data_IF_562420550793
#
_entry.id   IF_562420550793
#
_cell.length_a   1.000
_cell.length_b   1.000
_cell.length_c   1.000
_cell.angle_alpha   90.00
_cell.angle_beta   90.00
_cell.angle_gamma   90.00
#
_symmetry.space_group_name_H-M   'P 1'
#
loop_
_entity.id
_entity.type
_entity.pdbx_description
1 polymer ?
#
# COMPACT_ATOMS: atom_id res chain seq x y z
N UNK A 1 -26.49 -61.39 -40.50
CA UNK A 1 -26.94 -60.20 -39.24
C UNK A 1 -26.51 -60.06 -38.08
N UNK A 2 -25.51 -60.64 -37.24
CA UNK A 2 -24.75 -60.67 -36.17
C UNK A 2 -23.85 -59.63 -35.94
N UNK A 3 -22.80 -59.24 -37.69
CA UNK A 3 -21.92 -58.55 -37.65
C UNK A 3 -22.44 -57.39 -37.49
N UNK A 4 -23.85 -56.97 -37.81
CA UNK A 4 -23.74 -55.53 -37.91
C UNK A 4 -24.35 -54.85 -36.28
N UNK A 5 -25.18 -55.86 -36.03
CA UNK A 5 -25.50 -55.36 -34.60
C UNK A 5 -24.07 -55.12 -33.41
N UNK A 6 -23.01 -55.71 -33.30
CA UNK A 6 -22.13 -55.66 -32.66
C UNK A 6 -21.12 -54.71 -33.25
N UNK A 7 -21.12 -54.12 -34.65
CA UNK A 7 -20.54 -52.63 -34.79
C UNK A 7 -21.20 -51.82 -34.22
N UNK A 8 -22.73 -51.79 -34.05
CA UNK A 8 -23.86 -50.62 -33.63
C UNK A 8 -23.25 -50.61 -32.43
N UNK A 9 -22.94 -51.54 -31.44
CA UNK A 9 -22.88 -51.71 -30.03
C UNK A 9 -21.51 -50.99 -29.36
N UNK A 10 -20.61 -51.22 -30.10
CA UNK A 10 -19.64 -51.08 -30.01
C UNK A 10 -18.73 -49.29 -30.55
N UNK A 11 -19.62 -48.77 -31.41
CA UNK A 11 -19.89 -47.92 -32.17
C UNK A 11 -20.64 -46.72 -30.49
N UNK A 12 -21.69 -47.48 -30.05
CA UNK A 12 -22.30 -46.69 -29.35
C UNK A 12 -21.38 -46.74 -27.71
N UNK A 13 -20.72 -47.52 -27.26
CA UNK A 13 -20.06 -47.66 -25.97
C UNK A 13 -18.84 -46.59 -26.37
N UNK A 14 -17.90 -46.82 -27.42
CA UNK A 14 -17.50 -45.25 -28.25
C UNK A 14 -17.70 -44.13 -28.22
N UNK A 15 -19.29 -44.05 -28.21
CA UNK A 15 -19.21 -42.43 -28.09
C UNK A 15 -19.91 -42.04 -26.79
N UNK A 16 -20.31 -43.09 -26.27
CA UNK A 16 -20.80 -42.94 -24.27
C UNK A 16 -19.37 -42.35 -23.62
N UNK A 17 -18.40 -43.23 -24.01
CA UNK A 17 -17.02 -42.88 -23.30
C UNK A 17 -16.25 -41.83 -23.77
N UNK A 18 -16.80 -41.25 -25.24
CA UNK A 18 -15.92 -40.12 -25.96
C UNK A 18 -17.15 -38.97 -24.89
N UNK A 19 -17.96 -39.01 -24.80
CA UNK A 19 -19.20 -37.67 -24.40
C UNK A 19 -19.00 -37.68 -22.94
N UNK A 20 -18.27 -38.73 -21.99
CA UNK A 20 -18.26 -38.64 -20.57
C UNK A 20 -16.87 -37.84 -20.43
N UNK A 21 -15.79 -38.80 -21.54
CA UNK A 21 -15.13 -37.81 -21.47
C UNK A 21 -14.79 -36.63 -21.51
N UNK A 22 -15.89 -35.70 -22.43
CA UNK A 22 -16.01 -34.40 -22.60
C UNK A 22 -16.47 -33.44 -21.63
N UNK A 23 -17.80 -34.14 -20.74
CA UNK A 23 -18.13 -33.86 -20.25
C UNK A 23 -17.14 -33.60 -18.94
N UNK A 24 -16.48 -34.61 -18.19
CA UNK A 24 -15.26 -34.64 -17.62
C UNK A 24 -14.04 -33.30 -17.39
N UNK A 25 -14.02 -33.41 -19.03
CA UNK A 25 -13.08 -32.00 -19.28
C UNK A 25 -13.74 -30.87 -18.98
N UNK A 26 -14.92 -30.69 -19.60
CA UNK A 26 -15.56 -29.38 -19.29
C UNK A 26 -15.86 -28.75 -18.26
N UNK A 27 -16.02 -29.67 -17.63
CA UNK A 27 -16.40 -29.70 -16.07
C UNK A 27 -15.21 -29.18 -15.21
N UNK A 28 -13.68 -29.75 -15.76
CA UNK A 28 -12.66 -29.30 -14.48
C UNK A 28 -12.50 -27.75 -15.33
N UNK A 29 -12.74 -27.73 -16.71
CA UNK A 29 -12.71 -25.91 -17.14
C UNK A 29 -13.00 -24.92 -16.73
N UNK A 30 -14.85 -25.61 -16.30
CA UNK A 30 -15.73 -24.58 -15.61
C UNK A 30 -15.75 -24.44 -14.19
N UNK A 31 -14.82 -25.16 -13.91
CA UNK A 31 -14.32 -25.42 -12.07
C UNK A 31 -13.05 -24.30 -12.06
N UNK A 32 -11.76 -24.54 -13.00
CA UNK A 32 -11.10 -23.83 -12.82
C UNK A 32 -11.69 -21.81 -12.87
N UNK A 33 -12.39 -22.08 -14.29
CA UNK A 33 -12.89 -20.63 -14.48
C UNK A 33 -13.52 -19.69 -13.36
N UNK A 34 -14.60 -20.54 -13.08
CA UNK A 34 -14.82 -20.00 -11.16
C UNK A 34 -14.36 -19.56 -10.44
N UNK A 35 -13.03 -20.53 -10.14
CA UNK A 35 -12.37 -20.09 -8.96
C UNK A 35 -11.79 -19.16 -9.41
N UNK A 36 -11.15 -18.83 -10.73
CA UNK A 36 -10.22 -17.69 -10.88
C UNK A 36 -11.42 -16.54 -10.92
N UNK A 37 -12.72 -16.78 -11.50
CA UNK A 37 -13.37 -15.89 -11.31
C UNK A 37 -14.06 -15.09 -9.79
N UNK A 38 -13.64 -15.89 -8.58
CA UNK A 38 -14.17 -15.22 -7.54
C UNK A 38 -12.34 -15.05 -6.94
N UNK A 39 -11.30 -15.25 -7.48
CA UNK A 39 -9.91 -14.69 -7.19
C UNK A 39 -10.00 -13.34 -7.58
N UNK A 40 -10.89 -13.05 -8.40
CA UNK A 40 -10.36 -11.73 -9.33
C UNK A 40 -11.47 -10.97 -8.89
N UNK A 41 -12.93 -11.45 -8.53
CA UNK A 41 -13.35 -10.77 -7.61
C UNK A 41 -12.72 -10.20 -6.63
N UNK A 42 -12.40 -10.97 -5.72
CA UNK A 42 -11.57 -10.55 -4.28
C UNK A 42 -10.53 -9.58 -4.49
N UNK A 43 -9.83 -10.00 -5.05
CA UNK A 43 -8.77 -8.80 -5.34
C UNK A 43 -9.31 -7.75 -6.17
N UNK A 44 -10.22 -7.31 -6.81
CA UNK A 44 -10.35 -6.21 -6.83
C UNK A 44 -11.53 -5.55 -6.16
N UNK A 45 -12.04 -6.46 -4.88
CA UNK A 45 -12.54 -5.38 -3.84
C UNK A 45 -11.43 -3.91 -3.26
N UNK A 46 -12.44 -3.11 -3.12
CA UNK A 46 -11.22 -2.11 -2.28
C UNK A 46 -10.98 -2.39 -1.16
N UNK A 47 -12.16 -3.17 -0.31
CA UNK A 47 -11.53 -3.68 0.81
C UNK A 47 -10.37 -4.65 0.96
N UNK A 48 -9.95 -5.10 0.24
CA UNK A 48 -8.98 -6.04 -0.05
C UNK A 48 -7.66 -5.14 -0.33
N UNK A 49 -7.62 -4.55 -1.67
CA UNK A 49 -6.68 -3.73 -2.11
C UNK A 49 -6.30 -2.59 -0.76
N UNK A 50 -7.26 -2.09 -0.22
CA UNK A 50 -6.80 -1.22 0.97
C UNK A 50 -6.70 -1.97 1.83
N UNK A 51 -6.19 -2.84 2.73
CA UNK A 51 -5.66 -3.67 3.62
C UNK A 51 -4.37 -4.44 3.09
N UNK A 52 -4.29 -4.43 2.39
CA UNK A 52 -2.84 -4.56 1.42
C UNK A 52 -2.00 -3.87 1.34
N UNK A 53 -2.24 -2.53 0.65
CA UNK A 53 -1.59 -1.10 0.76
C UNK A 53 -1.07 -1.00 2.29
N UNK A 54 -2.60 -0.97 2.76
CA UNK A 54 -1.62 -1.04 4.31
C UNK A 54 -0.89 -1.15 5.29
N UNK A 55 -0.56 -2.85 4.84
CA UNK A 55 0.20 -3.92 5.06
C UNK A 55 1.54 -3.67 4.21
N UNK A 56 1.63 -3.23 3.10
CA UNK A 56 3.16 -3.28 1.83
C UNK A 56 3.53 -1.83 2.57
N UNK A 57 2.72 -0.32 2.53
CA UNK A 57 3.23 0.71 2.43
C UNK A 57 2.43 1.91 3.37
N UNK A 58 2.87 1.41 5.06
CA UNK A 58 1.74 1.62 5.99
C UNK A 58 2.72 3.17 5.86
N UNK A 59 1.63 4.45 6.08
CA UNK A 59 2.19 5.76 6.28
C UNK A 59 0.91 6.38 7.71
N UNK A 60 1.05 7.56 7.98
CA UNK A 60 0.44 8.18 8.31
C UNK A 60 0.51 9.27 8.53
N UNK A 61 -0.52 10.42 8.37
CA UNK A 61 -0.39 11.76 8.13
C UNK A 61 -0.79 12.69 9.32
N UNK A 62 -0.06 13.67 9.62
CA UNK A 62 0.22 14.30 10.91
C UNK A 62 0.22 15.51 10.26
N UNK A 63 -0.79 16.85 11.21
CA UNK A 63 -0.46 17.93 10.70
C UNK A 63 0.93 19.06 11.80
N UNK A 64 1.35 20.17 11.08
CA UNK A 64 2.30 20.72 11.97
C UNK A 64 2.45 20.79 13.17
N UNK A 65 1.62 20.46 14.15
CA UNK A 65 1.40 20.17 15.33
C UNK A 65 1.38 18.84 16.06
N UNK A 66 2.27 17.97 14.46
CA UNK A 66 2.22 16.60 15.16
C UNK A 66 0.95 15.35 15.68
N UNK A 67 -0.24 16.21 15.45
CA UNK A 67 -1.49 15.45 15.80
C UNK A 67 -1.59 14.73 14.46
N UNK A 68 -1.67 13.61 14.55
CA UNK A 68 -1.98 12.45 13.51
C UNK A 68 -4.03 12.98 12.73
N UNK A 69 -3.88 13.01 11.90
CA UNK A 69 -5.01 13.35 10.45
C UNK A 69 -5.57 12.53 10.20
N UNK A 70 -4.34 11.31 9.55
CA UNK A 70 -5.24 10.34 9.27
C UNK A 70 -4.12 9.04 9.44
N UNK A 71 -4.70 7.54 9.45
CA UNK A 71 -4.05 6.85 9.44
C UNK A 71 -3.96 5.39 8.12
N UNK A 72 -2.79 5.01 7.52
CA UNK A 72 -2.91 4.01 6.67
C UNK A 72 -1.78 2.97 7.11
N UNK A 73 -2.17 2.66 8.38
CA UNK A 73 -1.45 1.24 9.10
C UNK A 73 -0.40 1.81 9.73
N UNK A 74 -0.05 2.89 9.65
CA UNK A 74 1.48 3.66 10.11
C UNK A 74 1.04 3.87 12.02
N UNK A 75 -0.05 3.71 12.42
CA UNK A 75 -0.24 3.87 13.97
C UNK A 75 0.56 2.05 14.40
N UNK A 76 0.57 1.76 13.50
CA UNK A 76 1.05 0.23 14.47
C UNK A 76 2.49 0.34 15.07
N UNK A 77 3.17 1.36 14.00
CA UNK A 77 4.82 1.35 13.77
C UNK A 77 5.32 2.71 14.23
N UNK A 78 4.42 4.15 14.63
CA UNK A 78 4.38 5.11 14.96
C UNK A 78 3.76 5.37 15.84
N UNK A 79 4.55 5.89 17.20
CA UNK A 79 4.46 6.36 18.35
C UNK A 79 3.66 7.49 18.56
N UNK A 80 4.16 8.56 18.05
CA UNK A 80 4.04 9.96 17.55
C UNK A 80 4.94 10.56 16.87
N UNK A 81 4.94 11.85 16.46
CA UNK A 81 5.25 12.85 15.83
C UNK A 81 5.67 14.26 16.58
N UNK A 82 6.64 14.60 16.94
CA UNK A 82 6.95 16.02 17.35
C UNK A 82 7.59 16.75 16.67
N UNK A 83 7.16 18.13 16.50
CA UNK A 83 7.42 19.34 15.22
C UNK A 83 7.77 19.99 16.36
N UNK A 84 9.34 20.44 15.84
CA UNK A 84 9.99 21.55 16.27
C UNK A 84 10.00 22.18 15.70
N UNK A 85 9.46 23.35 16.16
CA UNK A 85 9.45 25.27 15.38
C UNK A 85 10.60 25.81 15.63
N UNK A 86 10.72 26.57 14.65
CA UNK A 86 11.92 27.40 14.73
C UNK A 86 11.32 29.01 15.14
N UNK A 87 11.83 30.46 14.68
CA UNK A 87 11.79 31.81 15.67
C UNK A 87 10.76 32.21 15.04
N UNK A 88 10.46 31.36 13.28
CA UNK A 88 9.14 32.32 12.26
C UNK A 88 7.91 31.27 12.15
N UNK A 89 7.93 30.66 13.03
CA UNK A 89 6.87 29.45 12.74
C UNK A 89 7.52 28.43 11.79
N UNK A 90 8.66 28.18 11.72
CA UNK A 90 9.34 27.59 10.39
C UNK A 90 9.76 26.53 11.12
N UNK A 91 9.16 24.96 10.13
CA UNK A 91 9.56 23.94 10.73
C UNK A 91 11.14 23.61 11.20
N UNK A 92 11.77 23.25 12.18
CA UNK A 92 12.99 23.52 12.47
C UNK A 92 13.56 22.00 12.08
N UNK A 93 12.76 21.08 12.89
CA UNK A 93 13.18 19.66 13.18
C UNK A 93 11.68 18.74 12.92
N UNK A 94 11.91 17.52 12.71
CA UNK A 94 10.61 16.74 13.11
C UNK A 94 11.11 15.13 13.78
N UNK A 95 10.79 14.76 14.49
CA UNK A 95 10.89 13.86 15.58
C UNK A 95 10.16 13.15 15.00
N UNK A 96 10.43 11.39 15.06
CA UNK A 96 9.68 10.13 14.91
C UNK A 96 9.73 9.46 16.18
N UNK A 97 8.45 8.83 16.68
CA UNK A 97 8.85 8.12 17.88
C UNK A 97 8.39 6.84 17.34
N UNK A 98 8.99 5.92 16.76
CA UNK A 98 8.38 4.12 16.89
C UNK A 98 8.08 3.42 17.99
N UNK A 99 6.97 2.76 17.92
CA UNK A 99 7.03 2.06 18.49
C UNK A 99 7.79 0.64 18.75
N UNK A 100 8.07 0.35 17.63
CA UNK A 100 9.21 -0.74 17.57
C UNK A 100 10.26 -0.01 16.84
N UNK A 101 11.60 -1.38 16.42
CA UNK A 101 13.13 -0.72 16.37
C UNK A 101 12.73 -0.31 14.98
N UNK A 102 12.80 0.55 14.10
CA UNK A 102 13.00 0.61 12.53
C UNK A 102 14.16 0.60 11.82
N UNK A 103 14.71 -0.39 11.64
CA UNK A 103 16.03 -0.45 10.91
C UNK A 103 16.52 0.41 9.72
N UNK A 104 15.48 1.40 9.10
CA UNK A 104 15.63 2.39 8.26
C UNK A 104 14.84 3.34 8.95
N UNK A 105 15.60 4.70 8.08
CA UNK A 105 14.76 5.77 8.63
C UNK A 105 13.30 5.78 7.51
N UNK A 106 12.05 6.22 8.50
CA UNK A 106 10.77 6.32 7.62
C UNK A 106 11.17 7.72 6.60
N UNK A 107 10.14 6.92 5.41
CA UNK A 107 10.38 8.17 4.68
C UNK A 107 9.60 9.67 5.19
N UNK A 108 10.15 10.71 5.37
CA UNK A 108 8.90 11.81 5.74
C UNK A 108 9.16 12.74 4.70
N UNK A 109 7.14 12.97 4.10
CA UNK A 109 6.98 13.70 2.92
C UNK A 109 6.04 15.32 3.51
N UNK A 110 6.63 16.21 3.23
CA UNK A 110 6.17 18.09 3.14
C UNK A 110 5.28 18.14 2.60
N UNK A 111 4.13 18.25 2.09
CA UNK A 111 3.59 19.19 1.65
C UNK A 111 2.83 20.23 2.02
N UNK A 112 4.20 21.67 1.38
CA UNK A 112 3.54 22.94 2.27
C UNK A 112 5.36 23.47 1.24
N UNK A 113 6.09 23.09 1.16
CA UNK A 113 7.24 23.79 0.22
C UNK A 113 8.50 22.91 -0.35
N UNK A 114 8.80 23.20 -1.33
CA UNK A 114 9.93 22.47 -1.87
C UNK A 114 10.98 22.02 -1.08
N UNK A 115 11.27 22.21 0.33
CA UNK A 115 12.21 21.94 1.41
C UNK A 115 11.80 20.55 1.52
N UNK A 116 13.36 19.71 1.56
CA UNK A 116 13.55 18.30 1.10
C UNK A 116 14.05 18.41 2.59
N UNK A 117 13.77 17.47 3.53
CA UNK A 117 14.55 17.22 4.79
C UNK A 117 15.86 16.85 4.33
N UNK A 118 16.68 17.26 4.62
CA UNK A 118 17.88 17.37 4.19
C UNK A 118 18.89 16.32 4.70
N UNK A 119 18.52 15.94 6.08
CA UNK A 119 19.07 15.12 6.38
C UNK A 119 18.15 14.08 7.59
N UNK A 120 18.19 12.79 7.71
CA UNK A 120 17.83 11.99 8.89
C UNK A 120 18.77 11.31 9.32
N UNK A 121 18.59 11.48 11.19
CA UNK A 121 19.67 10.25 11.83
C UNK A 121 19.03 9.95 12.91
N UNK A 122 19.23 9.15 13.14
CA UNK A 122 18.43 8.52 14.50
C UNK A 122 19.42 8.91 16.13
N UNK A 123 18.62 9.05 16.89
CA UNK A 123 18.83 10.15 18.14
C UNK A 123 18.55 8.90 18.97
N UNK A 124 17.79 8.29 18.90
CA UNK A 124 17.73 6.80 19.58
C UNK A 124 17.27 5.47 19.33
N UNK A 125 17.21 4.51 19.96
CA UNK A 125 17.17 3.11 19.34
C UNK A 125 15.20 3.47 18.45
N UNK A 126 14.66 4.23 19.11
CA UNK A 126 13.27 4.10 18.81
C UNK A 126 12.62 5.68 17.97
N UNK A 127 14.18 6.33 17.60
CA UNK A 127 13.47 7.91 17.49
C UNK A 127 14.20 8.41 16.10
N UNK A 128 13.96 8.70 15.46
CA UNK A 128 14.53 9.34 14.10
C UNK A 128 13.87 11.11 14.35
N UNK A 129 15.11 11.58 13.89
CA UNK A 129 15.10 12.94 13.75
C UNK A 129 15.71 13.66 12.21
N UNK A 130 14.58 14.28 11.65
CA UNK A 130 14.86 14.97 10.17
C UNK A 130 15.27 16.39 10.77
N UNK A 131 15.79 17.21 10.21
CA UNK A 131 16.25 18.68 10.04
C UNK A 131 16.10 18.85 8.71
N UNK A 132 15.45 20.41 8.67
CA UNK A 132 15.30 20.85 7.52
C UNK A 132 16.42 22.37 7.56
N UNK A 133 17.10 22.31 6.42
CA UNK A 133 17.88 23.06 6.32
C UNK A 133 17.12 24.39 5.92
N UNK A 134 17.76 25.59 6.14
CA UNK A 134 16.87 27.15 6.01
C UNK A 134 17.33 27.02 4.67
N UNK A 135 16.12 27.16 3.78
CA UNK A 135 16.37 27.68 2.60
C UNK A 135 16.69 29.06 2.70
N UNK A 136 17.40 29.99 1.78
CA UNK A 136 17.38 31.17 1.62
C UNK A 136 16.32 31.81 0.84
N UNK A 137 15.01 31.66 1.54
CA UNK A 137 13.56 32.20 0.84
C UNK A 137 13.47 33.49 0.34
N UNK A 138 14.69 34.01 -0.31
CA UNK A 138 15.19 35.28 -0.76
C UNK A 138 14.42 34.55 -2.73
N UNK A 139 14.18 34.07 -3.04
CA UNK A 139 13.65 33.63 -4.03
C UNK A 139 12.23 33.10 -4.53
N UNK A 140 11.62 32.41 -3.77
CA UNK A 140 10.14 32.22 -3.34
C UNK A 140 9.40 33.51 -3.00
N UNK A 141 8.36 33.35 -4.13
CA UNK A 141 7.42 34.71 -4.02
C UNK A 141 6.18 34.19 -2.65
N UNK A 142 6.22 34.70 -1.80
CA UNK A 142 4.75 34.61 -1.04
C UNK A 142 3.71 34.49 -1.05
N UNK A 143 3.08 34.70 -2.42
CA UNK A 143 1.69 34.40 -3.10
C UNK A 143 1.23 32.55 -3.01
N UNK A 144 2.69 32.34 -3.44
CA UNK A 144 2.74 30.90 -3.92
C UNK A 144 1.92 29.87 -2.23
N UNK A 145 2.29 30.27 -1.29
CA UNK A 145 1.62 29.98 0.13
C UNK A 145 0.43 29.89 0.12
N UNK A 146 -0.33 30.49 0.12
CA UNK A 146 -1.94 31.16 0.36
C UNK A 146 -2.70 29.52 0.26
N UNK A 147 -2.15 28.74 -0.07
CA UNK A 147 -3.45 27.78 -0.63
C UNK A 147 -3.71 26.73 -0.10
N UNK A 148 -2.46 25.48 0.61
CA UNK A 148 -2.36 24.79 1.10
C UNK A 148 -1.57 24.75 2.56
N UNK A 149 -2.93 24.30 3.67
CA UNK A 149 -2.36 23.76 5.07
C UNK A 149 -1.24 22.83 4.84
N UNK A 150 0.07 23.43 5.50
CA UNK A 150 1.17 21.82 5.26
C UNK A 150 0.89 19.96 6.04
N UNK A 151 0.99 19.43 5.42
CA UNK A 151 0.77 18.16 5.84
C UNK A 151 2.20 17.25 6.27
N UNK A 152 2.24 17.09 7.07
CA UNK A 152 3.58 15.58 7.04
C UNK A 152 3.01 14.25 7.13
N UNK A 153 3.63 13.52 5.93
CA UNK A 153 3.62 12.11 6.07
C UNK A 153 4.34 11.15 5.95
N UNK A 154 4.26 10.32 7.37
CA UNK A 154 5.22 9.03 7.46
C UNK A 154 5.10 7.97 6.56
N UNK A 155 6.29 7.07 5.87
CA UNK A 155 5.93 5.92 5.24
C UNK A 155 6.81 5.07 5.83
N UNK A 156 6.48 3.90 6.58
CA UNK A 156 7.33 3.10 6.89
C UNK A 156 7.72 2.19 6.13
N UNK A 157 8.99 1.99 5.68
CA UNK A 157 9.58 1.01 4.99
C UNK A 157 10.41 -0.14 5.46
N UNK A 158 10.04 -1.45 5.15
CA UNK A 158 10.00 -2.75 5.75
C UNK A 158 11.19 -3.43 5.36
#
# INVERSE_FOLDING_TARGET
MNKIESFFTEYKNTITILSGLFVVCGFFIAATDYINSQIEKKITEDTYINKLSKELRPFSIFDVNGVMQYDHGGEKYIEKMEVVHGSQDDIKSVKIYSKIFLQNAPILNYTGLDTYAYKSHRVDTHVWEYKFGSYDLLTMNPKDFEKMEPILMVEILK
#
